data_IF_637330823825
#
_entry.id   IF_637330823825
#
_cell.length_a   1.000
_cell.length_b   1.000
_cell.length_c   1.000
_cell.angle_alpha   90.00
_cell.angle_beta   90.00
_cell.angle_gamma   90.00
#
_symmetry.space_group_name_H-M   'P 1'
#
loop_
_entity.id
_entity.type
_entity.pdbx_description
1 polymer ?
#
# COMPACT_ATOMS: atom_id res chain seq x y z
N UNK A 1 16.08 5.44 16.91
CA UNK A 1 15.47 5.52 15.35
C UNK A 1 14.08 5.90 15.56
N UNK A 2 13.59 6.42 14.62
CA UNK A 2 12.26 7.08 14.55
C UNK A 2 11.09 5.95 14.86
N UNK A 3 9.92 6.49 14.99
CA UNK A 3 8.94 5.63 15.24
C UNK A 3 8.29 4.80 14.31
N UNK A 4 8.29 3.86 14.26
CA UNK A 4 7.72 2.67 13.43
C UNK A 4 6.29 2.88 13.10
N UNK A 5 5.87 3.15 11.37
CA UNK A 5 4.73 3.21 10.98
C UNK A 5 4.54 2.27 10.05
N UNK A 6 3.01 1.42 10.45
CA UNK A 6 2.92 0.09 10.00
C UNK A 6 2.07 0.65 9.36
N UNK A 7 1.77 -0.09 7.68
CA UNK A 7 0.94 0.20 7.10
C UNK A 7 0.19 -1.33 6.57
N UNK A 8 -1.64 -1.48 7.26
CA UNK A 8 -2.42 -2.30 7.24
C UNK A 8 -2.48 -2.43 5.66
N UNK A 9 -2.48 -3.59 4.78
CA UNK A 9 -2.98 -3.54 3.48
C UNK A 9 -4.19 -4.59 3.30
N UNK A 10 -5.38 -3.97 3.86
CA UNK A 10 -6.32 -4.90 4.47
C UNK A 10 -7.23 -5.71 3.25
N UNK A 11 -7.79 -5.37 2.54
CA UNK A 11 -9.45 -5.64 2.07
C UNK A 11 -8.58 -6.67 0.44
N UNK A 12 -6.87 -7.05 0.93
CA UNK A 12 -6.71 -7.89 -0.35
C UNK A 12 -6.38 -7.02 -1.62
N UNK A 13 -4.79 -7.24 -2.23
CA UNK A 13 -4.83 -7.01 -4.01
C UNK A 13 -5.33 -7.62 -4.99
N UNK A 14 -5.54 -7.82 -6.14
CA UNK A 14 -6.20 -8.00 -7.23
C UNK A 14 -6.19 -9.37 -7.09
N UNK A 15 -5.39 -10.23 -6.48
CA UNK A 15 -5.14 -12.13 -5.92
C UNK A 15 -5.40 -12.63 -5.18
N UNK A 16 -6.33 -12.05 -4.52
CA UNK A 16 -6.96 -12.50 -2.98
C UNK A 16 -8.24 -12.13 -3.00
N UNK A 17 -8.80 -13.32 -2.92
CA UNK A 17 -10.70 -13.13 -3.14
C UNK A 17 -10.94 -14.09 -1.76
N UNK A 18 -12.08 -14.79 -1.54
CA UNK A 18 -12.71 -15.76 -0.27
C UNK A 18 -12.63 -16.89 -0.77
N UNK A 19 -12.38 -17.11 -2.01
CA UNK A 19 -11.73 -19.05 -2.30
C UNK A 19 -10.16 -18.87 -2.27
N UNK A 20 -9.27 -17.34 -1.91
CA UNK A 20 -7.41 -17.66 -1.33
C UNK A 20 -8.44 -17.39 0.13
N UNK A 21 -9.21 -16.95 0.83
CA UNK A 21 -9.03 -17.06 2.16
C UNK A 21 -10.53 -16.97 2.32
N UNK A 22 -11.13 -17.73 3.35
CA UNK A 22 -12.24 -16.77 3.64
C UNK A 22 -12.29 -15.46 4.56
N UNK A 23 -11.36 -15.21 5.26
CA UNK A 23 -11.73 -13.98 5.97
C UNK A 23 -11.11 -13.02 5.37
N UNK A 24 -10.82 -13.04 4.19
CA UNK A 24 -10.81 -11.37 3.03
C UNK A 24 -12.06 -10.48 3.55
N UNK A 25 -11.37 -9.32 3.75
CA UNK A 25 -12.53 -8.38 4.13
C UNK A 25 -13.55 -7.73 2.97
N UNK A 26 -14.71 -8.14 2.27
CA UNK A 26 -15.25 -8.14 0.87
C UNK A 26 -16.48 -6.44 0.70
N UNK A 27 -17.06 -6.69 2.05
CA UNK A 27 -18.24 -5.83 2.01
C UNK A 27 -17.82 -4.67 2.94
N UNK A 28 -18.28 -2.96 2.78
CA UNK A 28 -18.09 -2.16 3.61
C UNK A 28 -18.02 -1.95 5.16
N UNK A 29 -19.16 -3.03 5.62
CA UNK A 29 -18.72 -3.24 7.36
C UNK A 29 -17.90 -4.18 7.67
N UNK A 30 -17.11 -5.22 6.58
CA UNK A 30 -16.00 -6.65 6.74
C UNK A 30 -14.86 -5.14 6.83
N UNK A 31 -14.93 -4.82 5.95
CA UNK A 31 -13.76 -3.40 5.63
C UNK A 31 -13.16 -2.58 7.09
N UNK A 32 -14.56 -1.85 6.99
CA UNK A 32 -14.64 -0.63 8.52
C UNK A 32 -14.23 -1.89 9.98
N UNK A 33 -14.99 -2.62 10.01
CA UNK A 33 -14.60 -3.36 11.34
C UNK A 33 -13.15 -4.03 11.18
N UNK A 34 -12.40 -4.48 9.79
CA UNK A 34 -11.08 -5.03 10.08
C UNK A 34 -10.05 -3.83 10.39
N UNK A 35 -10.09 -3.01 9.89
CA UNK A 35 -9.44 -1.72 9.23
C UNK A 35 -9.52 -1.42 11.25
N UNK A 36 -10.73 -1.32 11.89
CA UNK A 36 -10.52 -0.71 13.41
C UNK A 36 -9.92 -1.86 13.75
N UNK A 37 -9.84 -3.07 13.85
CA UNK A 37 -8.77 -3.86 14.48
C UNK A 37 -7.10 -3.77 14.01
N UNK A 38 -7.06 -3.44 13.17
CA UNK A 38 -5.97 -3.11 12.51
C UNK A 38 -5.57 -2.02 13.31
N UNK A 39 -5.85 -1.15 13.40
CA UNK A 39 -5.70 0.80 14.00
C UNK A 39 -5.73 0.27 15.43
N UNK A 40 -6.53 -0.76 16.40
CA UNK A 40 -6.45 -1.32 17.64
C UNK A 40 -4.75 -2.06 18.00
N UNK A 41 -4.68 -2.65 17.24
CA UNK A 41 -3.49 -3.50 16.65
C UNK A 41 -2.69 -2.92 16.51
N UNK A 42 -2.22 -1.68 16.04
CA UNK A 42 -1.41 -0.56 15.79
C UNK A 42 -0.91 -0.31 14.77
N UNK A 43 -1.52 -0.26 13.53
CA UNK A 43 -1.26 0.28 12.12
C UNK A 43 -1.84 1.51 12.38
N UNK A 44 -0.99 2.43 11.52
CA UNK A 44 -1.39 3.74 11.77
C UNK A 44 -2.02 4.61 10.04
N UNK A 45 -1.42 3.26 9.19
CA UNK A 45 -1.87 3.35 7.70
C UNK A 45 -2.67 2.47 7.38
N UNK A 46 -3.99 2.49 6.63
CA UNK A 46 -4.49 1.57 6.01
C UNK A 46 -4.91 2.00 4.53
N UNK A 47 -4.37 1.21 3.89
CA UNK A 47 -4.19 0.66 2.41
C UNK A 47 -5.25 -0.17 2.21
N UNK A 48 -6.12 0.29 1.26
CA UNK A 48 -7.44 0.08 0.99
C UNK A 48 -7.37 -0.31 -0.90
N UNK A 49 -7.90 -1.23 -1.21
CA UNK A 49 -9.15 -1.77 -2.29
C UNK A 49 -10.63 -2.03 -2.69
N UNK A 50 -10.53 -1.70 -3.36
CA UNK A 50 -12.69 -2.48 -3.18
C UNK A 50 -12.89 -4.03 -3.86
N UNK A 51 -13.02 -4.45 -3.26
CA UNK A 51 -13.43 -5.89 -3.57
C UNK A 51 -15.32 -6.25 -4.07
N UNK A 52 -15.52 -7.30 -4.97
CA UNK A 52 -16.97 -7.80 -5.16
C UNK A 52 -17.06 -7.79 -3.65
N UNK A 53 -18.18 -7.92 -2.70
CA UNK A 53 -19.00 -8.43 -1.70
C UNK A 53 -19.32 -9.86 -1.27
N UNK A 54 -19.67 -10.06 -2.50
CA UNK A 54 -19.68 -11.69 -2.47
C UNK A 54 -18.19 -12.36 -2.83
N UNK A 55 -17.72 -12.46 -3.58
CA UNK A 55 -16.73 -13.24 -4.31
C UNK A 55 -15.19 -13.28 -3.35
N UNK A 56 -15.60 -11.66 -3.46
CA UNK A 56 -13.90 -10.69 -2.35
C UNK A 56 -13.04 -10.64 -3.79
N UNK A 57 -13.55 -10.83 -4.99
CA UNK A 57 -12.45 -10.86 -6.26
C UNK A 57 -12.30 -9.18 -6.29
N UNK A 58 -11.30 -8.93 -6.91
CA UNK A 58 -11.04 -7.69 -7.30
C UNK A 58 -12.39 -6.54 -7.87
N UNK A 59 -12.44 -5.39 -6.96
CA UNK A 59 -14.12 -5.42 -7.95
C UNK A 59 -13.44 -4.47 -9.71
N UNK A 60 -13.98 -4.59 -10.56
CA UNK A 60 -14.04 -4.48 -11.83
C UNK A 60 -14.93 -2.75 -12.86
N UNK A 61 -15.75 -2.61 -11.61
CA UNK A 61 -16.54 -1.45 -11.93
C UNK A 61 -15.57 0.01 -11.06
N UNK A 62 -15.15 1.21 -12.03
CA UNK A 62 -14.57 2.07 -11.76
C UNK A 62 -15.29 3.26 -11.98
N UNK A 63 -15.94 4.29 -11.51
CA UNK A 63 -15.66 4.42 -10.19
C UNK A 63 -16.62 3.42 -8.87
N UNK A 64 -15.48 2.89 -8.29
CA UNK A 64 -16.29 1.98 -7.07
C UNK A 64 -17.31 2.66 -6.48
N UNK A 65 -18.63 1.82 -6.60
CA UNK A 65 -19.71 2.93 -5.62
C UNK A 65 -19.28 2.59 -3.66
N UNK A 66 -18.57 1.74 -3.84
CA UNK A 66 -18.64 1.26 -1.74
C UNK A 66 -17.67 2.05 -1.15
N UNK A 67 -15.97 2.42 -2.33
CA UNK A 67 -15.27 3.21 -1.71
C UNK A 67 -15.60 4.15 -1.26
N UNK A 68 -16.73 5.25 -1.37
CA UNK A 68 -16.90 6.67 -1.06
C UNK A 68 -17.37 6.04 0.36
N UNK A 69 -18.54 5.14 0.64
CA UNK A 69 -18.73 4.94 1.94
C UNK A 69 -18.06 4.31 2.87
N UNK A 70 -16.99 3.27 2.67
CA UNK A 70 -16.20 2.53 3.21
C UNK A 70 -15.20 4.12 3.80
N UNK A 71 -14.59 5.15 3.22
CA UNK A 71 -13.70 5.83 3.68
C UNK A 71 -14.58 6.66 4.29
N UNK A 72 -16.01 7.30 4.37
CA UNK A 72 -16.44 8.34 5.31
C UNK A 72 -16.67 7.52 6.61
N UNK A 73 -16.93 5.95 6.39
CA UNK A 73 -17.66 5.09 8.11
C UNK A 73 -15.97 4.94 8.19
N UNK A 74 -15.31 4.86 8.09
CA UNK A 74 -13.60 4.87 8.60
C UNK A 74 -13.34 5.82 9.26
N UNK A 75 -13.69 6.79 8.59
CA UNK A 75 -13.24 8.27 9.32
C UNK A 75 -14.34 8.45 10.66
N UNK A 76 -15.33 8.32 10.75
CA UNK A 76 -16.36 8.39 11.50
C UNK A 76 -16.57 7.15 12.96
N UNK A 77 -15.80 6.00 12.47
CA UNK A 77 -15.27 5.09 13.56
C UNK A 77 -13.88 5.22 14.02
N UNK A 78 -12.83 5.18 13.64
CA UNK A 78 -11.64 5.22 14.09
C UNK A 78 -10.65 6.47 13.18
N UNK A 79 -9.45 7.18 13.86
CA UNK A 79 -8.72 7.90 13.70
C UNK A 79 -7.71 7.19 12.51
N UNK A 80 -6.88 7.05 11.61
CA UNK A 80 -6.31 6.19 10.39
C UNK A 80 -6.03 6.48 9.25
N UNK A 81 -4.69 6.85 8.80
CA UNK A 81 -4.12 7.27 7.99
C UNK A 81 -4.66 6.75 6.82
N UNK A 82 -5.93 7.28 5.86
CA UNK A 82 -6.17 6.46 4.51
C UNK A 82 -5.89 6.62 3.44
N UNK A 83 -5.20 5.28 3.22
CA UNK A 83 -4.31 5.32 1.70
C UNK A 83 -4.99 4.36 0.87
N UNK A 84 -5.65 5.01 -0.21
CA UNK A 84 -6.39 4.52 -1.08
C UNK A 84 -5.65 3.87 -3.06
N UNK A 85 -5.59 2.80 -3.19
CA UNK A 85 -5.25 2.27 -4.57
C UNK A 85 -4.86 3.02 -5.65
N UNK A 86 -4.38 3.36 -6.49
CA UNK A 86 -3.98 3.79 -7.49
C UNK A 86 -4.11 2.64 -8.72
N UNK A 87 -3.84 1.42 -8.06
CA UNK A 87 -3.59 0.31 -8.90
C UNK A 87 -4.99 -0.86 -9.96
N UNK A 88 -5.64 -0.91 -8.10
CA UNK A 88 -6.82 -1.39 -8.30
C UNK A 88 -7.94 -0.91 -8.78
N UNK A 89 -8.54 -1.47 -9.45
CA UNK A 89 -9.95 -0.94 -10.04
C UNK A 89 -9.58 -0.79 -11.62
N UNK A 90 -8.65 -0.99 -11.62
CA UNK A 90 -8.19 -0.88 -13.32
C UNK A 90 -9.06 -2.49 -14.63
N UNK A 91 -9.03 -3.35 -13.33
CA UNK A 91 -9.90 -4.86 -14.10
C UNK A 91 -11.16 -3.90 -14.56
N UNK A 92 -11.50 -4.41 -16.00
CA UNK A 92 -13.27 -4.28 -16.83
C UNK A 92 -12.37 -2.81 -17.28
N UNK A 93 -11.67 -1.75 -16.76
CA UNK A 93 -11.66 -0.24 -17.49
C UNK A 93 -10.42 -0.11 -18.27
N UNK A 94 -10.69 0.21 -19.86
CA UNK A 94 -9.43 0.53 -20.80
C UNK A 94 -8.49 1.79 -20.24
N UNK A 95 -7.30 1.89 -20.89
CA UNK A 95 -6.60 3.11 -20.36
C UNK A 95 -6.72 4.52 -20.23
N UNK A 96 -7.55 4.68 -21.40
CA UNK A 96 -8.26 6.22 -21.69
C UNK A 96 -9.10 6.50 -20.62
N UNK A 97 -9.55 5.64 -20.23
CA UNK A 97 -10.22 6.35 -18.68
C UNK A 97 -9.57 6.37 -16.91
N UNK A 98 -8.63 5.97 -16.80
CA UNK A 98 -7.98 5.63 -16.25
C UNK A 98 -7.31 6.91 -14.94
N UNK A 99 -7.18 8.03 -15.85
CA UNK A 99 -7.00 9.56 -15.85
C UNK A 99 -8.04 10.04 -15.07
N UNK A 100 -9.15 10.01 -15.47
CA UNK A 100 -10.17 10.17 -14.77
C UNK A 100 -11.04 9.78 -13.79
N UNK A 101 -10.82 8.35 -13.43
CA UNK A 101 -10.63 7.66 -12.26
C UNK A 101 -10.13 8.02 -11.02
N UNK A 102 -8.53 8.17 -11.41
CA UNK A 102 -7.41 8.79 -10.31
C UNK A 102 -8.10 9.92 -9.78
N UNK A 103 -8.30 10.74 -10.68
CA UNK A 103 -8.35 12.03 -10.23
C UNK A 103 -10.01 11.98 -9.79
N UNK A 104 -10.73 11.24 -9.64
CA UNK A 104 -12.00 11.19 -8.86
C UNK A 104 -11.58 10.27 -7.90
N UNK A 105 -10.70 9.32 -7.40
CA UNK A 105 -10.84 9.24 -6.48
C UNK A 105 -9.92 10.02 -5.39
N UNK A 106 -8.95 10.99 -6.13
CA UNK A 106 -8.20 12.18 -4.54
C UNK A 106 -9.50 12.94 -4.37
N UNK A 107 -10.85 12.63 -4.70
CA UNK A 107 -11.94 13.24 -3.84
C UNK A 107 -12.43 12.46 -2.86
N UNK A 108 -12.10 11.42 -2.24
CA UNK A 108 -12.68 10.47 -1.43
C UNK A 108 -12.60 10.81 -0.32
N UNK A 109 -11.73 11.69 0.06
CA UNK A 109 -11.28 11.68 1.39
C UNK A 109 -10.10 11.08 2.06
N UNK A 110 -9.17 10.47 0.95
CA UNK A 110 -7.96 9.85 1.74
C UNK A 110 -6.77 10.54 1.41
N UNK A 111 -5.90 10.54 3.08
CA UNK A 111 -4.73 11.82 3.26
C UNK A 111 -3.22 11.11 1.99
N UNK A 112 -3.64 9.54 1.74
CA UNK A 112 -2.87 9.02 0.69
C UNK A 112 -3.30 8.32 -0.46
N UNK A 113 -2.13 8.12 -1.66
CA UNK A 113 -2.90 7.08 -3.04
C UNK A 113 -1.71 6.25 -2.99
N UNK A 114 -1.78 5.16 -3.57
CA UNK A 114 -0.77 4.35 -3.94
C UNK A 114 -0.33 4.70 -5.28
N UNK A 115 1.00 4.68 -5.52
CA UNK A 115 1.36 5.17 -6.85
C UNK A 115 2.16 4.05 -7.64
N UNK A 116 2.16 3.06 -8.32
CA UNK A 116 3.07 2.17 -8.91
C UNK A 116 4.21 2.87 -10.55
N UNK A 117 5.17 3.12 -9.70
CA UNK A 117 6.42 4.28 -10.41
C UNK A 117 6.62 3.59 -11.51
N UNK A 118 6.08 2.39 -12.37
CA UNK A 118 6.60 2.08 -13.83
C UNK A 118 5.62 1.11 -14.35
N UNK A 119 6.19 0.99 -15.65
CA UNK A 119 5.38 -0.36 -16.29
C UNK A 119 6.30 -1.37 -16.15
N UNK A 120 5.89 -2.60 -15.82
CA UNK A 120 6.14 -3.83 -15.65
C UNK A 120 5.42 -5.33 -15.82
N UNK A 121 5.93 -6.27 -16.30
CA UNK A 121 5.44 -7.56 -16.47
C UNK A 121 5.14 -7.77 -14.94
N UNK A 122 3.85 -8.07 -14.83
CA UNK A 122 2.65 -8.76 -13.85
C UNK A 122 3.62 -10.16 -13.39
N UNK A 123 4.07 -10.26 -12.25
CA UNK A 123 4.12 -11.30 -11.53
C UNK A 123 3.16 -12.58 -11.59
N UNK A 124 2.11 -12.43 -11.68
CA UNK A 124 1.45 -13.45 -12.06
C UNK A 124 0.31 -13.30 -12.94
N UNK A 125 -0.60 -14.23 -13.51
CA UNK A 125 -1.87 -13.70 -14.59
C UNK A 125 -3.03 -12.79 -14.20
N UNK A 126 -3.40 -11.86 -15.61
CA UNK A 126 -4.19 -11.24 -14.83
C UNK A 126 -5.34 -10.92 -15.89
N UNK A 127 -6.52 -10.72 -15.50
CA UNK A 127 -7.44 -10.42 -16.40
C UNK A 127 -7.26 -9.24 -18.00
N UNK A 128 -6.32 -7.95 -17.14
CA UNK A 128 -6.07 -7.13 -17.98
C UNK A 128 -4.82 -6.86 -18.56
N UNK A 129 -4.22 -7.96 -18.97
CA UNK A 129 -3.18 -8.71 -19.51
C UNK A 129 -1.96 -8.81 -18.56
N UNK A 130 -0.30 -9.24 -19.68
CA UNK A 130 0.79 -9.37 -18.93
C UNK A 130 1.60 -8.23 -18.45
N UNK A 131 1.55 -7.10 -18.57
CA UNK A 131 2.03 -5.99 -18.15
C UNK A 131 1.18 -5.21 -17.25
N UNK A 132 1.56 -4.93 -16.12
CA UNK A 132 1.03 -3.58 -15.35
C UNK A 132 1.90 -2.42 -15.79
N UNK A 133 0.63 -1.35 -16.65
CA UNK A 133 0.92 -0.16 -17.45
C UNK A 133 1.36 1.15 -16.59
N UNK A 134 1.98 1.95 -16.28
CA UNK A 134 2.16 3.20 -15.40
C UNK A 134 3.40 3.82 -16.92
N UNK A 135 3.17 4.69 -17.50
CA UNK A 135 4.09 5.03 -18.46
C UNK A 135 4.41 6.59 -17.42
N UNK A 136 5.59 7.34 -17.56
CA UNK A 136 6.26 7.84 -16.98
C UNK A 136 5.48 9.65 -16.90
N UNK A 137 4.61 9.38 -18.06
CA UNK A 137 3.93 10.53 -18.21
C UNK A 137 2.61 10.45 -17.76
N UNK A 138 2.28 9.15 -17.50
CA UNK A 138 0.81 9.19 -16.80
C UNK A 138 1.18 9.32 -15.10
N UNK A 139 2.34 9.12 -14.73
CA UNK A 139 2.95 8.84 -13.44
C UNK A 139 2.72 10.74 -12.68
N UNK A 140 3.21 11.60 -13.96
CA UNK A 140 3.05 12.89 -13.94
C UNK A 140 2.14 13.50 -13.74
N UNK A 141 1.32 13.52 -14.44
CA UNK A 141 -0.11 13.81 -14.92
C UNK A 141 -1.00 13.32 -13.35
N UNK A 142 -0.61 11.74 -12.77
CA UNK A 142 -1.42 11.62 -11.38
C UNK A 142 -1.09 11.92 -10.73
N UNK A 143 0.43 11.72 -10.51
CA UNK A 143 1.38 13.00 -8.82
C UNK A 143 0.41 13.98 -9.04
N UNK A 144 0.46 15.16 -10.34
CA UNK A 144 0.10 16.35 -10.38
C UNK A 144 -1.48 16.21 -10.11
N UNK A 145 -2.35 15.55 -9.78
CA UNK A 145 -3.53 15.42 -9.67
C UNK A 145 -3.80 15.01 -8.02
N UNK A 146 -2.88 14.19 -7.82
CA UNK A 146 -3.26 13.87 -5.68
C UNK A 146 -2.96 15.03 -5.44
N UNK A 147 -1.31 16.34 -5.80
CA UNK A 147 -0.91 17.05 -5.26
C UNK A 147 -1.97 18.26 -4.80
N UNK A 148 -2.37 18.55 -6.08
CA UNK A 148 -3.54 19.30 -6.25
C UNK A 148 -4.91 18.73 -5.56
N UNK A 149 -5.15 18.09 -4.92
CA UNK A 149 -5.85 17.70 -3.82
C UNK A 149 -6.06 17.09 -2.52
N UNK A 150 -4.48 17.58 -2.57
CA UNK A 150 -3.59 17.44 -1.32
C UNK A 150 -4.09 16.10 -0.61
N UNK A 151 -3.26 15.34 -1.83
CA UNK A 151 -3.04 13.78 -1.69
C UNK A 151 -1.88 13.24 -1.39
N UNK A 152 -0.92 12.84 -0.75
CA UNK A 152 0.35 12.48 -0.88
C UNK A 152 0.95 11.49 -1.86
N UNK A 153 1.12 10.63 -2.39
CA UNK A 153 1.71 9.56 -3.16
C UNK A 153 2.56 8.72 -2.33
N UNK A 154 2.35 7.06 -2.29
CA UNK A 154 2.93 6.51 -1.79
C UNK A 154 3.50 5.80 -3.15
N UNK A 155 4.95 6.14 -3.10
CA UNK A 155 5.45 5.91 -4.47
C UNK A 155 5.60 4.01 -4.30
N UNK A 156 5.17 3.95 -4.68
CA UNK A 156 5.40 1.77 -5.06
C UNK A 156 6.37 1.52 -5.95
N UNK A 157 7.62 0.88 -6.08
CA UNK A 157 8.49 1.08 -6.23
C UNK A 157 9.01 -0.75 -6.71
N UNK A 158 9.02 -1.26 -7.97
CA UNK A 158 8.73 -2.67 -7.60
C UNK A 158 10.62 -3.12 -8.23
N UNK A 159 10.97 -2.07 -8.72
CA UNK A 159 12.27 -2.43 -9.86
C UNK A 159 13.21 -0.49 -9.66
N UNK A 160 14.63 -1.08 -9.41
CA UNK A 160 15.05 0.27 -9.31
C UNK A 160 14.85 1.59 -10.31
N UNK A 161 15.13 1.12 -11.39
CA UNK A 161 14.80 2.05 -12.59
C UNK A 161 13.54 2.89 -12.27
N UNK A 162 12.60 2.54 -11.54
CA UNK A 162 11.50 3.24 -10.72
C UNK A 162 12.14 4.59 -9.51
N UNK A 163 13.04 3.72 -8.68
CA UNK A 163 13.28 4.71 -7.43
C UNK A 163 14.18 5.76 -8.73
N UNK A 164 14.52 6.14 -10.41
CA UNK A 164 15.07 6.58 -10.55
C UNK A 164 14.26 7.53 -11.41
N UNK A 165 13.06 7.09 -11.60
CA UNK A 165 11.15 8.18 -12.18
C UNK A 165 11.29 8.94 -10.40
N UNK A 166 11.20 8.53 -9.49
CA UNK A 166 11.03 9.28 -8.35
C UNK A 166 11.48 9.97 -8.12
N UNK A 167 13.17 10.00 -8.03
CA UNK A 167 14.02 11.19 -8.18
C UNK A 167 13.92 12.21 -9.67
N UNK A 168 13.08 11.80 -10.72
CA UNK A 168 12.75 12.67 -11.62
C UNK A 168 11.93 13.72 -11.58
N UNK A 169 10.51 12.87 -10.58
CA UNK A 169 9.29 13.57 -10.06
C UNK A 169 9.72 14.76 -9.35
N UNK A 170 10.87 14.24 -8.26
CA UNK A 170 11.15 15.00 -7.21
C UNK A 170 12.14 16.33 -7.45
N UNK A 171 13.29 16.06 -9.03
CA UNK A 171 13.19 17.06 -9.68
C UNK A 171 12.86 17.68 -10.59
N UNK A 172 11.39 17.85 -10.88
CA UNK A 172 10.65 18.09 -11.61
C UNK A 172 9.87 19.27 -10.56
N UNK A 173 9.72 18.66 -9.29
CA UNK A 173 9.08 19.71 -8.08
C UNK A 173 7.77 19.21 -8.45
N UNK A 174 7.25 18.19 -9.35
CA UNK A 174 5.72 17.52 -8.99
C UNK A 174 5.51 17.50 -7.79
N UNK A 175 5.95 16.85 -7.26
CA UNK A 175 5.28 16.43 -5.48
C UNK A 175 6.42 16.94 -4.63
N UNK A 176 5.66 17.39 -3.57
CA UNK A 176 6.31 17.98 -2.51
C UNK A 176 7.34 17.01 -1.53
N UNK A 177 8.33 17.52 -1.59
CA UNK A 177 9.53 16.79 -0.60
C UNK A 177 9.52 16.69 0.51
N UNK A 178 9.50 15.66 1.77
CA UNK A 178 9.79 14.54 1.32
C UNK A 178 9.59 13.02 0.47
N UNK A 179 9.36 12.42 -0.37
CA UNK A 179 8.92 11.41 -0.96
C UNK A 179 8.46 10.05 0.35
N UNK A 180 7.85 9.89 -0.21
CA UNK A 180 7.38 8.50 0.59
C UNK A 180 7.48 7.48 -0.36
N UNK A 181 8.15 5.91 -0.12
CA UNK A 181 8.39 5.20 -1.01
C UNK A 181 8.27 3.84 -0.66
N UNK A 182 7.22 3.19 -1.30
CA UNK A 182 6.80 1.56 -1.05
C UNK A 182 8.07 1.21 -1.63
N UNK A 183 8.64 -0.03 -1.18
CA UNK A 183 9.73 -1.16 -2.02
C UNK A 183 8.52 -2.07 -1.70
N UNK A 184 7.90 -2.51 -3.04
CA UNK A 184 7.67 -3.88 -3.54
C UNK A 184 7.93 -5.01 -3.75
N UNK A 185 8.17 -6.07 -2.88
CA UNK A 185 8.96 -7.29 -3.27
C UNK A 185 8.44 -8.48 -3.64
N UNK A 186 7.82 -8.25 -4.70
CA UNK A 186 7.11 -9.20 -5.46
C UNK A 186 7.75 -10.77 -5.82
N UNK A 187 9.04 -10.66 -5.55
CA UNK A 187 10.00 -12.15 -5.86
C UNK A 187 10.26 -12.33 -7.39
N UNK A 188 9.66 -12.12 -8.24
CA UNK A 188 9.38 -12.94 -9.63
C UNK A 188 9.88 -11.48 -10.68
N UNK A 189 9.17 -10.74 -11.09
CA UNK A 189 9.16 -9.62 -12.47
C UNK A 189 9.48 -8.34 -11.95
N UNK A 190 9.97 -8.29 -10.55
CA UNK A 190 11.01 -7.15 -10.26
C UNK A 190 11.76 -7.88 -8.64
N UNK A 191 11.78 -6.67 -7.66
CA UNK A 191 12.73 -7.02 -6.64
C UNK A 191 12.65 -8.67 -5.66
N UNK A 192 13.64 -9.30 -5.69
CA UNK A 192 13.88 -10.44 -4.80
C UNK A 192 13.82 -10.11 -3.47
N UNK A 193 12.68 -10.51 -2.66
CA UNK A 193 13.01 -10.39 -0.98
C UNK A 193 13.86 -10.97 -0.56
N UNK A 194 15.14 -9.86 -0.14
CA UNK A 194 16.28 -10.37 0.31
C UNK A 194 17.15 -9.10 1.00
N UNK A 195 17.82 -9.11 2.00
CA UNK A 195 18.91 -8.49 3.04
C UNK A 195 19.37 -7.56 2.06
N UNK A 196 19.79 -8.34 0.77
CA UNK A 196 21.02 -7.78 -0.06
C UNK A 196 20.14 -6.39 -1.07
N UNK A 197 18.55 -7.12 -1.50
CA UNK A 197 18.29 -5.73 -2.71
C UNK A 197 17.55 -4.73 -1.77
N UNK A 198 17.37 -5.18 -0.47
CA UNK A 198 16.54 -4.13 0.29
C UNK A 198 17.59 -2.98 0.53
N UNK A 199 18.87 -3.56 1.42
CA UNK A 199 20.09 -2.65 1.28
C UNK A 199 20.15 -1.66 -0.15
N UNK A 200 20.19 -2.54 -1.41
CA UNK A 200 21.27 -1.95 -2.21
C UNK A 200 19.84 -0.79 -3.01
N UNK A 201 18.38 -0.82 -2.51
CA UNK A 201 17.41 -0.10 -3.29
C UNK A 201 17.43 1.15 -2.11
N UNK A 202 17.79 0.84 -0.35
CA UNK A 202 17.80 2.00 0.38
C UNK A 202 18.84 2.96 0.21
N UNK A 203 20.30 2.19 -0.01
CA UNK A 203 21.12 3.30 -0.54
C UNK A 203 21.52 3.89 -2.14
N UNK A 204 20.21 4.02 -2.52
CA UNK A 204 19.91 5.01 -3.77
C UNK A 204 18.98 6.01 -2.95
N UNK A 205 18.17 5.78 -2.37
CA UNK A 205 17.35 6.91 -2.01
C UNK A 205 18.03 8.13 -1.50
N UNK A 206 17.67 9.67 -1.45
CA UNK A 206 17.68 10.52 -0.72
C UNK A 206 18.04 10.64 0.65
N UNK A 207 18.54 10.95 1.43
CA UNK A 207 18.57 10.74 2.55
C UNK A 207 17.48 11.26 3.84
N UNK A 208 16.68 12.17 3.00
CA UNK A 208 15.38 12.80 3.83
C UNK A 208 14.12 12.55 3.11
N UNK A 209 13.96 11.52 1.94
CA UNK A 209 13.49 10.61 2.06
C UNK A 209 12.48 9.48 2.80
N UNK A 210 11.71 9.11 3.19
CA UNK A 210 11.01 7.94 4.37
C UNK A 210 10.62 6.54 3.04
N UNK A 211 10.90 5.59 3.76
CA UNK A 211 10.15 4.76 2.94
C UNK A 211 9.74 3.14 4.05
N UNK A 212 8.85 2.58 3.13
CA UNK A 212 8.47 1.93 3.67
C UNK A 212 8.83 0.08 2.83
N UNK A 213 8.38 -1.04 3.29
CA UNK A 213 8.75 -2.26 2.17
C UNK A 213 7.15 -3.19 2.97
N UNK A 214 6.82 -3.98 1.25
CA UNK A 214 6.31 -4.97 1.76
C UNK A 214 6.65 -6.18 0.85
N UNK A 215 6.58 -7.52 1.03
CA UNK A 215 6.93 -8.50 0.40
C UNK A 215 5.84 -9.80 0.54
N UNK A 216 6.15 -10.84 -1.02
CA UNK A 216 4.50 -11.31 -1.19
C UNK A 216 4.83 -12.92 -0.44
N UNK A 217 3.53 -13.27 0.57
CA UNK A 217 3.33 -14.56 1.01
C UNK A 217 4.66 -14.23 2.53
N UNK A 218 4.93 -15.93 2.31
CA UNK A 218 5.87 -16.20 3.20
C UNK A 218 6.77 -15.07 3.58
N UNK A 219 7.38 -13.94 2.70
CA UNK A 219 8.80 -13.21 2.94
C UNK A 219 8.18 -12.25 3.36
N UNK A 220 6.32 -12.20 3.67
CA UNK A 220 6.28 -10.84 4.38
C UNK A 220 6.74 -9.90 6.24
N UNK A 221 6.73 -10.79 6.59
CA UNK A 221 7.01 -10.53 8.36
C UNK A 221 8.54 -10.88 8.33
N UNK A 222 9.66 -11.71 7.62
CA UNK A 222 10.80 -11.96 7.31
C UNK A 222 11.88 -10.25 7.04
N UNK A 223 11.18 -9.80 5.93
CA UNK A 223 11.34 -8.42 5.29
C UNK A 223 10.79 -7.29 6.39
N UNK A 224 9.70 -7.30 6.95
CA UNK A 224 9.53 -6.62 7.78
C UNK A 224 10.15 -6.72 9.04
N UNK A 225 10.48 -7.61 9.22
CA UNK A 225 11.79 -7.93 10.64
C UNK A 225 13.08 -6.85 10.07
N UNK A 226 13.25 -7.02 8.80
CA UNK A 226 14.66 -6.49 8.12
C UNK A 226 14.77 -5.13 7.93
N UNK A 227 13.41 -4.51 7.50
CA UNK A 227 13.25 -3.10 7.62
C UNK A 227 13.06 -2.32 8.78
N UNK A 228 12.41 -2.82 9.48
CA UNK A 228 12.47 -2.34 11.28
C UNK A 228 13.98 -2.18 11.53
N UNK A 229 14.77 -3.26 11.32
CA UNK A 229 16.12 -3.15 11.50
C UNK A 229 16.97 -1.97 11.15
N UNK A 230 16.74 -1.90 9.57
CA UNK A 230 17.36 -1.02 8.98
C UNK A 230 16.81 0.75 8.81
N UNK A 231 15.80 0.88 10.12
CA UNK A 231 14.98 1.78 10.10
C UNK A 231 13.66 2.49 9.42
N UNK A 232 13.60 1.34 8.21
CA UNK A 232 12.51 1.47 7.58
C UNK A 232 11.00 1.80 8.15
N UNK A 233 10.15 1.61 7.40
CA UNK A 233 8.37 1.38 8.01
C UNK A 233 8.42 0.17 7.39
N UNK A 234 6.90 -0.38 7.48
CA UNK A 234 6.21 -1.89 6.87
C UNK A 234 5.31 -1.82 6.90
N UNK A 235 4.51 -2.38 5.61
CA UNK A 235 3.76 -2.70 5.21
C UNK A 235 3.09 -4.63 5.60
N UNK A 236 2.21 -4.44 6.26
CA UNK A 236 1.61 -6.22 6.43
C UNK A 236 0.43 -5.98 6.23
N UNK A 237 -0.76 -7.47 6.11
CA UNK A 237 -1.98 -7.60 5.24
C UNK A 237 -2.47 -8.43 4.42
N UNK A 238 -3.56 -9.02 4.38
CA UNK A 238 -3.95 -9.52 3.37
C UNK A 238 -3.77 -9.64 2.19
N UNK A 239 -3.44 -8.75 1.41
CA UNK A 239 -3.06 -8.32 0.03
C UNK A 239 -1.69 -8.80 0.02
N UNK A 240 -0.58 -8.98 0.83
CA UNK A 240 0.75 -9.53 0.64
C UNK A 240 0.51 -10.51 1.14
N UNK A 241 0.16 -11.06 2.09
CA UNK A 241 0.01 -12.53 2.41
C UNK A 241 -1.69 -12.74 3.45
N UNK A 242 -1.90 -14.04 3.37
CA UNK A 242 -3.14 -14.54 4.09
C UNK A 242 -2.67 -15.16 5.06
N UNK A 243 -1.26 -15.68 5.38
CA UNK A 243 -1.00 -16.73 6.47
C UNK A 243 -0.26 -16.48 7.92
N UNK A 244 -0.85 -16.50 8.74
CA UNK A 244 -0.27 -16.08 10.27
C UNK A 244 1.28 -16.79 9.97
N UNK A 245 1.28 -17.63 10.05
CA UNK A 245 2.50 -18.26 10.21
C UNK A 245 2.21 -20.41 9.05
N UNK A 246 3.15 -20.88 8.48
CA UNK A 246 3.57 -22.31 8.14
C UNK A 246 1.98 -22.87 7.70
N UNK A 247 1.37 -23.10 7.16
CA UNK A 247 0.27 -23.79 6.98
C UNK A 247 -0.90 -23.72 7.80
N UNK A 248 -0.88 -22.21 8.21
CA UNK A 248 -1.71 -21.43 9.06
C UNK A 248 -2.40 -20.38 8.66
N UNK A 249 -3.76 -20.09 7.98
CA UNK A 249 -4.55 -19.06 7.23
C UNK A 249 -4.42 -18.16 8.83
N UNK A 250 -4.04 -16.32 8.07
CA UNK A 250 -4.74 -15.49 9.31
C UNK A 250 -5.85 -15.06 9.45
N UNK A 251 -6.73 -14.92 10.56
CA UNK A 251 -7.99 -15.22 10.84
C UNK A 251 -8.64 -13.31 10.47
N UNK A 252 -7.39 -12.34 10.89
CA UNK A 252 -7.76 -10.95 10.61
C UNK A 252 -6.39 -10.23 10.35
N UNK A 253 -6.36 -9.59 9.48
CA UNK A 253 -4.93 -8.53 9.15
C UNK A 253 -4.56 -7.97 10.48
N UNK A 254 -5.57 -7.98 11.16
CA UNK A 254 -4.61 -7.46 12.84
C UNK A 254 -3.76 -8.54 13.20
N UNK A 255 -3.74 -9.77 13.03
CA UNK A 255 -2.51 -10.92 13.42
C UNK A 255 -1.38 -10.55 12.88
N UNK A 256 -1.53 -10.14 11.51
CA UNK A 256 -0.63 -9.76 11.13
C UNK A 256 0.34 -8.55 11.53
N UNK A 257 -0.55 -7.33 12.03
CA UNK A 257 -0.39 -6.22 12.05
C UNK A 257 0.47 -6.45 13.42
N UNK A 258 -0.07 -7.15 14.52
CA UNK A 258 0.14 -8.08 15.98
C UNK A 258 1.94 -8.11 15.70
N UNK A 259 1.84 -9.19 14.34
CA UNK A 259 3.30 -9.47 14.45
C UNK A 259 4.71 -8.62 14.27
N UNK A 260 4.31 -7.31 13.04
CA UNK A 260 5.17 -6.40 12.83
C UNK A 260 5.34 -5.55 14.67
N UNK A 261 3.96 -5.32 14.90
CA UNK A 261 4.36 -4.23 16.44
C UNK A 261 5.58 -5.58 17.55
N UNK A 262 4.79 -6.86 17.36
CA UNK A 262 5.94 -7.64 18.36
C UNK A 262 7.13 -7.52 18.13
N UNK A 263 7.50 -7.24 16.73
CA UNK A 263 9.15 -7.31 16.46
C UNK A 263 9.48 -5.92 16.79
N UNK A 264 8.43 -5.25 16.45
CA UNK A 264 8.93 -3.54 16.98
C UNK A 264 9.05 -3.40 18.10
N UNK A 265 8.62 -3.80 19.59
CA UNK A 265 8.50 -4.34 20.72
C UNK A 265 9.94 -4.97 21.27
N UNK A 266 10.14 -5.64 20.78
CA UNK A 266 11.45 -6.95 20.94
C UNK A 266 12.78 -6.02 20.60
N UNK A 267 12.58 -5.02 19.48
CA UNK A 267 13.48 -4.22 19.48
C UNK A 267 13.44 -3.04 19.94
N UNK A 268 12.39 -2.83 20.66
CA UNK A 268 12.48 -1.33 22.04
C UNK A 268 12.53 -0.18 20.86
N UNK A 269 11.62 -0.58 19.58
CA UNK A 269 11.23 0.77 19.03
C UNK A 269 9.84 1.33 18.67
N UNK A 270 9.28 2.43 19.13
CA UNK A 270 7.55 2.36 19.16
C UNK A 270 6.88 2.65 17.58
N UNK A 271 5.76 2.18 18.16
CA UNK A 271 4.80 2.57 17.16
C UNK A 271 4.35 3.85 17.38
N UNK A 272 4.18 4.41 15.52
CA UNK A 272 4.20 5.56 15.55
C UNK A 272 2.16 5.57 15.60
N UNK A 273 1.29 6.58 16.20
CA UNK A 273 0.29 6.60 15.87
C UNK A 273 -0.45 7.53 14.82
N UNK A 274 -1.22 7.58 14.10
CA UNK A 274 -2.14 7.97 13.44
C UNK A 274 -1.43 9.70 12.92
N UNK A 275 -1.70 10.11 13.86
CA UNK A 275 -0.79 11.95 13.98
C UNK A 275 0.37 11.62 14.07
N UNK A 276 1.19 11.10 14.16
CA UNK A 276 2.70 10.59 14.21
C UNK A 276 2.88 10.53 13.17
N UNK A 277 2.05 9.63 12.49
CA UNK A 277 2.62 8.96 10.69
C UNK A 277 2.09 10.28 9.82
N UNK A 278 1.30 11.06 10.49
CA UNK A 278 0.99 12.23 9.62
C UNK A 278 2.14 13.85 9.44
N UNK A 279 2.53 13.47 10.80
CA UNK A 279 3.94 14.50 10.69
C UNK A 279 4.69 13.71 10.51
N UNK A 280 5.85 12.78 10.38
CA UNK A 280 6.55 12.00 10.08
C UNK A 280 6.64 12.59 8.39
N UNK A 281 5.16 11.58 7.74
CA UNK A 281 4.84 11.89 6.32
C UNK A 281 4.57 13.55 5.82
N UNK A 282 4.58 14.39 6.37
CA UNK A 282 4.10 15.58 6.28
C UNK A 282 2.67 15.74 5.41
N UNK A 283 1.41 15.47 5.80
CA UNK A 283 0.05 14.78 5.60
C UNK A 283 -0.82 15.86 6.14
N UNK A 284 -1.94 16.32 6.00
CA UNK A 284 -2.67 17.64 6.27
C UNK A 284 -3.74 17.28 7.20
#
# INVERSE_FOLDING_TARGET
>A
MEKLIITAAVTGGEYVSKETTPYVPSTVDEIVAEVVKCVEAGASIVHLHAKDPVTGEAYSGDPNPFMKEYVERIREEIDVVINLTTGGGRVGNPPEVWDKLVEARCKLGSEMMSLNMGTMNRWAEHPTGEIFLNTVSMLERWCGYMVKHGVKPEHEVYDTGMINICKQIAAKSIVPEPLHVQFVMVGRTGFLPTPRMLQYCVDLLPENWTWSVCALGRNQIPMAAIATVMGGHVRVGFEDNVFLRRGELAKSNADLVRKAVNIAKELERPIASPDETREMLGLK
#
